data_IF_257465211146
#
_entry.id   IF_257465211146
#
_cell.length_a   1.000
_cell.length_b   1.000
_cell.length_c   1.000
_cell.angle_alpha   90.00
_cell.angle_beta   90.00
_cell.angle_gamma   90.00
#
_symmetry.space_group_name_H-M   'P 1'
#
loop_
_entity.id
_entity.type
_entity.pdbx_description
1 polymer ?
#
# COMPACT_ATOMS: atom_id res chain seq x y z
N UNK A 1 8.00 7.51 21.99
CA UNK A 1 6.71 8.75 21.14
C UNK A 1 6.06 8.78 21.13
N UNK A 2 4.74 9.29 21.62
CA UNK A 2 3.52 9.20 21.01
C UNK A 2 3.05 9.04 19.82
N UNK A 3 1.96 8.49 19.69
CA UNK A 3 1.84 8.09 18.36
C UNK A 3 0.48 9.49 18.05
N UNK A 4 1.23 10.34 17.28
CA UNK A 4 0.67 11.82 16.98
C UNK A 4 0.26 12.05 15.49
N UNK A 5 -0.32 13.03 15.06
CA UNK A 5 -0.44 13.03 13.58
C UNK A 5 -0.93 12.42 12.36
N UNK A 6 -1.21 11.33 12.96
CA UNK A 6 -1.82 10.12 12.16
C UNK A 6 -3.56 10.27 12.04
N UNK A 7 -3.72 10.64 11.13
CA UNK A 7 -5.36 10.21 10.69
C UNK A 7 -6.12 9.00 11.28
N UNK A 8 -6.54 9.49 11.84
CA UNK A 8 -7.39 8.52 13.05
C UNK A 8 -8.68 8.39 12.74
N UNK A 9 -9.82 7.40 13.02
CA UNK A 9 -11.50 7.35 12.79
C UNK A 9 -11.53 6.66 14.45
N UNK A 10 -13.36 6.43 14.78
CA UNK A 10 -13.47 6.17 15.48
C UNK A 10 -14.28 4.78 15.14
N UNK A 11 -14.05 3.62 15.32
CA UNK A 11 -14.51 2.05 14.95
C UNK A 11 -15.66 2.48 15.23
N UNK A 12 -17.36 1.63 14.24
CA UNK A 12 -18.28 1.52 14.82
C UNK A 12 -18.62 -0.41 15.27
N UNK A 13 -19.29 -0.73 15.77
CA UNK A 13 -19.46 -1.58 16.50
C UNK A 13 -19.21 -3.06 15.60
N UNK A 14 -18.87 -2.84 14.55
CA UNK A 14 -18.68 -3.81 13.46
C UNK A 14 -17.31 -4.16 13.20
N UNK A 15 -16.42 -2.89 13.12
CA UNK A 15 -14.79 -2.34 12.82
C UNK A 15 -14.88 -1.45 11.75
N UNK A 16 -16.04 -0.97 11.54
CA UNK A 16 -15.91 -0.10 10.02
C UNK A 16 -15.94 1.22 10.55
N UNK A 17 -15.55 2.17 9.81
CA UNK A 17 -15.73 3.50 10.25
C UNK A 17 -16.20 4.78 8.72
N UNK A 18 -16.56 5.36 8.93
CA UNK A 18 -16.92 6.70 7.97
C UNK A 18 -15.63 7.27 7.64
N UNK A 19 -15.70 6.75 6.53
CA UNK A 19 -14.19 7.97 5.53
C UNK A 19 -14.40 9.62 5.52
N UNK A 20 -15.43 9.98 5.62
CA UNK A 20 -15.99 11.41 6.20
C UNK A 20 -15.67 12.01 7.74
N UNK A 21 -15.72 11.12 8.46
CA UNK A 21 -16.02 11.04 9.97
C UNK A 21 -14.19 10.71 10.29
N UNK A 22 -13.29 11.57 9.78
CA UNK A 22 -11.60 10.90 10.07
C UNK A 22 -10.94 12.71 10.41
N UNK A 23 -9.55 12.17 11.76
CA UNK A 23 -9.31 13.22 11.92
C UNK A 23 -7.86 13.29 12.24
N UNK A 24 -7.25 14.13 12.48
CA UNK A 24 -5.38 14.08 13.07
C UNK A 24 -5.58 13.91 14.12
N UNK A 25 -4.56 12.81 14.89
CA UNK A 25 -4.71 12.37 16.53
C UNK A 25 -3.95 13.72 16.91
N UNK A 26 -4.10 14.51 17.73
CA UNK A 26 -3.13 15.48 18.95
C UNK A 26 -2.99 14.52 20.21
N UNK A 27 -3.64 13.63 20.58
CA UNK A 27 -3.56 12.64 21.93
C UNK A 27 -4.91 12.10 22.48
N UNK A 28 -3.94 11.59 23.91
CA UNK A 28 -5.09 10.53 23.66
C UNK A 28 -4.90 10.48 25.74
N UNK A 29 -6.31 10.74 26.47
CA UNK A 29 -5.94 11.19 28.13
C UNK A 29 -7.13 10.13 28.56
N UNK A 30 -7.68 10.38 29.86
CA UNK A 30 -8.46 9.16 30.20
C UNK A 30 -9.99 10.03 30.09
N UNK A 31 -9.83 11.09 29.23
CA UNK A 31 -11.56 11.83 28.86
C UNK A 31 -11.67 11.24 27.47
N UNK A 32 -10.72 11.11 26.87
CA UNK A 32 -10.88 10.23 25.32
C UNK A 32 -9.76 10.53 24.45
N UNK A 33 -10.05 10.52 22.84
CA UNK A 33 -9.43 11.06 21.94
C UNK A 33 -9.38 12.49 21.44
N UNK A 34 -8.05 12.85 21.16
CA UNK A 34 -8.22 14.58 20.84
C UNK A 34 -8.11 14.43 19.49
N UNK A 35 -8.85 14.75 18.55
CA UNK A 35 -8.51 15.10 16.77
C UNK A 35 -8.82 16.66 16.39
N UNK A 36 -8.46 17.17 15.52
CA UNK A 36 -8.60 17.64 14.45
C UNK A 36 -8.98 17.34 12.79
N UNK A 37 -10.31 17.91 13.32
CA UNK A 37 -10.92 17.39 11.50
C UNK A 37 -10.54 18.20 10.26
N UNK A 38 -10.72 18.09 9.33
CA UNK A 38 -10.80 18.61 8.17
C UNK A 38 -10.98 20.41 8.10
N UNK A 39 -11.77 20.23 9.27
CA UNK A 39 -12.66 21.65 8.88
C UNK A 39 -11.55 22.70 10.23
N UNK A 40 -11.00 21.96 11.02
CA UNK A 40 -9.80 22.72 11.99
C UNK A 40 -10.58 22.49 13.28
N UNK A 41 -11.92 22.11 13.54
CA UNK A 41 -12.48 21.60 14.81
C UNK A 41 -11.62 20.65 15.44
N UNK A 42 -11.48 21.09 16.65
CA UNK A 42 -10.76 20.21 17.72
C UNK A 42 -11.76 20.03 18.33
N UNK A 43 -11.77 18.31 18.26
CA UNK A 43 -12.86 17.31 19.02
C UNK A 43 -12.34 16.34 20.51
N UNK A 44 -13.17 16.01 21.22
CA UNK A 44 -12.93 15.21 21.80
C UNK A 44 -13.55 14.09 22.41
N UNK A 45 -13.23 13.11 21.30
CA UNK A 45 -14.15 11.99 21.24
C UNK A 45 -14.21 10.79 22.25
N UNK A 46 -15.31 10.69 23.21
CA UNK A 46 -14.74 9.14 24.17
C UNK A 46 -14.87 8.06 23.48
N UNK A 47 -13.88 7.61 23.31
CA UNK A 47 -13.58 6.69 22.35
C UNK A 47 -12.07 5.61 23.52
N UNK A 48 -12.40 4.21 23.08
CA UNK A 48 -11.88 3.14 23.90
C UNK A 48 -10.97 2.63 23.01
N UNK A 49 -11.07 2.75 21.98
CA UNK A 49 -10.58 2.27 20.39
C UNK A 49 -10.64 3.60 19.18
N UNK A 50 -9.30 3.24 18.95
CA UNK A 50 -9.31 4.26 17.36
C UNK A 50 -8.98 3.09 16.23
N UNK A 51 -8.93 3.77 15.07
CA UNK A 51 -8.12 2.88 13.55
C UNK A 51 -7.31 3.95 13.26
N UNK A 52 -6.35 3.49 12.60
CA UNK A 52 -5.54 3.77 11.62
C UNK A 52 -5.90 3.11 10.39
N UNK A 53 -6.86 4.38 9.23
CA UNK A 53 -7.65 3.81 8.19
C UNK A 53 -5.85 3.79 7.06
N UNK A 54 -5.89 2.63 6.22
CA UNK A 54 -4.96 2.96 4.99
C UNK A 54 -5.23 4.21 4.19
N UNK A 55 -4.45 4.71 3.43
CA UNK A 55 -4.45 6.30 3.13
C UNK A 55 -5.77 5.48 1.66
N UNK A 56 -5.61 4.32 0.80
CA UNK A 56 -6.94 4.27 0.47
C UNK A 56 -8.07 4.06 0.44
N UNK A 57 -8.41 4.41 1.64
CA UNK A 57 -9.62 3.91 2.32
C UNK A 57 -10.17 5.17 2.84
N UNK A 58 -9.78 6.23 2.36
CA UNK A 58 -9.48 7.74 2.65
C UNK A 58 -10.55 8.65 1.65
N UNK A 59 -11.54 8.81 1.83
CA UNK A 59 -12.29 9.77 0.43
C UNK A 59 -11.73 11.05 0.23
N UNK A 60 -11.60 11.64 1.01
CA UNK A 60 -10.62 13.10 1.31
C UNK A 60 -8.90 13.07 1.39
N UNK A 61 -8.32 12.32 0.50
CA UNK A 61 -6.72 12.17 0.96
C UNK A 61 -6.00 12.84 0.17
N UNK A 62 -6.37 13.91 -0.32
CA UNK A 62 -5.37 14.64 -0.89
C UNK A 62 -6.03 16.50 0.26
N UNK A 63 -7.06 16.35 0.17
CA UNK A 63 -7.16 17.55 1.05
C UNK A 63 -6.49 17.33 2.61
N UNK A 64 -6.61 15.83 3.05
CA UNK A 64 -6.32 15.59 4.22
C UNK A 64 -4.50 15.62 4.27
N UNK A 65 -3.70 15.79 2.98
CA UNK A 65 -2.79 16.03 2.48
C UNK A 65 -2.19 17.45 2.61
N UNK A 66 -2.96 18.36 1.79
CA UNK A 66 -2.82 19.98 2.04
C UNK A 66 -3.31 20.27 3.39
N UNK A 67 -4.09 19.61 4.31
CA UNK A 67 -4.16 20.25 5.29
C UNK A 67 -3.02 20.03 6.55
N UNK A 68 -2.56 18.50 6.41
CA UNK A 68 -1.06 18.19 6.96
C UNK A 68 -0.17 19.25 7.18
N UNK A 69 0.15 19.03 5.65
CA UNK A 69 1.35 20.36 5.07
C UNK A 69 0.99 21.99 6.41
N UNK A 70 -0.88 22.45 5.50
CA UNK A 70 -0.57 23.36 6.43
C UNK A 70 -0.56 23.48 7.94
N UNK A 71 -1.00 22.34 8.64
CA UNK A 71 -0.83 22.14 10.10
C UNK A 71 0.20 21.38 10.75
N UNK A 72 1.60 21.58 9.75
CA UNK A 72 3.09 21.21 10.33
C UNK A 72 2.88 19.65 10.40
N UNK A 73 2.43 18.69 10.43
CA UNK A 73 2.04 17.51 10.91
C UNK A 73 3.34 16.60 10.30
N UNK A 74 3.75 15.53 11.56
CA UNK A 74 4.67 14.68 11.20
C UNK A 74 4.52 13.66 11.65
N UNK A 75 4.16 12.91 10.57
CA UNK A 75 3.67 11.29 10.69
C UNK A 75 4.65 10.70 11.42
N UNK A 76 4.48 9.70 12.37
CA UNK A 76 5.73 8.79 12.66
C UNK A 76 5.76 7.74 11.93
N UNK A 77 4.91 7.06 11.31
CA UNK A 77 4.60 6.43 9.97
C UNK A 77 3.95 6.98 8.94
N UNK A 78 4.45 6.51 7.50
CA UNK A 78 4.03 6.69 6.37
C UNK A 78 2.53 6.48 5.84
N UNK A 79 1.76 7.08 6.58
CA UNK A 79 0.30 6.75 6.33
C UNK A 79 -0.15 7.69 5.48
N UNK A 80 -0.14 9.14 5.37
CA UNK A 80 -0.85 10.02 4.56
C UNK A 80 -0.23 9.95 3.06
N UNK A 81 0.84 10.03 2.87
CA UNK A 81 1.89 10.58 2.05
C UNK A 81 2.71 9.17 1.58
N UNK A 82 1.89 8.21 2.42
CA UNK A 82 2.37 6.66 1.11
C UNK A 82 1.54 6.80 0.19
N UNK A 83 2.21 6.43 -0.91
CA UNK A 83 1.93 6.03 -2.42
C UNK A 83 0.81 5.10 -2.55
N UNK A 84 -0.25 5.32 -3.26
CA UNK A 84 -1.52 4.82 -3.31
C UNK A 84 -2.05 4.36 -4.50
N UNK A 85 -2.63 3.45 -5.11
CA UNK A 85 -3.09 2.82 -5.91
C UNK A 85 -4.88 2.24 -6.56
N UNK A 86 -5.46 3.29 -6.84
CA UNK A 86 -7.18 2.72 -7.33
C UNK A 86 -6.63 1.50 -8.15
N UNK A 87 -7.74 0.66 -8.14
CA UNK A 87 -8.04 -0.31 -9.30
C UNK A 87 -9.00 0.37 -10.58
N UNK A 88 -8.12 0.33 -11.26
CA UNK A 88 -9.03 0.99 -12.96
C UNK A 88 -10.29 0.50 -13.21
N UNK A 89 -11.44 1.26 -13.40
CA UNK A 89 -12.37 1.21 -13.72
C UNK A 89 -12.73 0.52 -14.95
N UNK A 90 -11.36 0.49 -16.21
CA UNK A 90 -11.68 -0.62 -17.28
C UNK A 90 -10.81 -1.58 -17.26
N UNK A 91 -10.88 -2.30 -15.56
CA UNK A 91 -9.89 -3.67 -15.62
C UNK A 91 -10.68 -4.63 -15.61
N UNK A 92 -10.40 -5.70 -16.40
CA UNK A 92 -11.00 -7.07 -16.73
C UNK A 92 -11.06 -7.35 -15.55
N UNK A 93 -12.38 -7.95 -14.06
CA UNK A 93 -12.13 -8.47 -13.10
C UNK A 93 -12.29 -10.00 -12.89
N UNK A 94 -12.33 -10.45 -14.43
CA UNK A 94 -11.91 -11.55 -14.56
C UNK A 94 -10.96 -12.12 -14.47
N UNK A 95 -9.99 -11.10 -14.99
CA UNK A 95 -8.41 -11.83 -14.70
C UNK A 95 -8.14 -11.61 -13.58
N UNK A 96 -6.44 -12.59 -13.60
CA UNK A 96 -6.39 -12.96 -12.52
C UNK A 96 -4.55 -12.63 -12.41
N UNK A 97 -4.08 -11.66 -13.26
CA UNK A 97 -2.86 -11.07 -13.53
C UNK A 97 -2.97 -9.92 -13.67
N UNK A 98 -1.68 -9.09 -13.24
CA UNK A 98 -1.67 -7.86 -13.60
C UNK A 98 0.25 -7.94 -14.51
N UNK A 99 0.10 -7.63 -15.23
CA UNK A 99 1.11 -7.16 -16.86
C UNK A 99 2.17 -6.22 -16.90
N UNK A 100 1.30 -5.02 -16.54
CA UNK A 100 1.83 -3.85 -16.48
C UNK A 100 3.27 -3.20 -15.82
N UNK A 101 3.86 -4.47 -15.14
CA UNK A 101 5.08 -4.37 -14.45
C UNK A 101 5.58 -5.36 -14.96
N UNK A 102 5.50 -6.14 -15.91
CA UNK A 102 6.39 -7.24 -16.27
C UNK A 102 7.10 -6.91 -17.83
N UNK A 103 7.99 -7.66 -17.99
CA UNK A 103 8.83 -7.21 -18.58
C UNK A 103 10.39 -6.22 -18.45
N UNK A 104 10.52 -6.33 -16.91
CA UNK A 104 11.56 -5.51 -15.93
C UNK A 104 12.99 -6.15 -16.25
N UNK A 105 13.79 -5.57 -16.80
CA UNK A 105 14.56 -6.42 -17.41
C UNK A 105 16.05 -5.90 -15.94
N UNK A 106 16.92 -6.78 -15.22
CA UNK A 106 17.59 -6.70 -14.31
C UNK A 106 19.53 -7.12 -14.88
N UNK A 107 20.62 -6.69 -14.51
CA UNK A 107 21.37 -7.58 -15.37
C UNK A 107 21.81 -8.59 -14.64
N UNK A 108 21.48 -8.75 -13.16
CA UNK A 108 21.33 -10.13 -12.35
C UNK A 108 19.98 -10.20 -11.29
N UNK A 109 19.58 -11.16 -11.09
CA UNK A 109 18.75 -11.75 -10.23
C UNK A 109 18.78 -11.04 -8.59
N UNK A 110 20.32 -11.30 -8.35
CA UNK A 110 20.14 -10.45 -6.91
C UNK A 110 20.14 -9.08 -6.90
N UNK A 111 20.25 -8.37 -7.85
CA UNK A 111 19.94 -7.33 -7.72
C UNK A 111 18.16 -6.79 -7.64
N UNK A 112 17.34 -7.64 -8.21
CA UNK A 112 16.11 -7.19 -7.70
C UNK A 112 15.40 -7.89 -6.83
N UNK A 113 16.52 -9.51 -6.20
CA UNK A 113 16.52 -9.96 -4.63
C UNK A 113 16.90 -8.76 -3.98
N UNK A 114 18.08 -8.24 -3.31
CA UNK A 114 18.42 -7.18 -2.75
C UNK A 114 17.40 -6.22 -2.81
N UNK A 115 16.83 -5.55 -4.11
CA UNK A 115 15.73 -4.72 -4.08
C UNK A 115 14.41 -4.90 -3.27
N UNK A 116 13.87 -6.19 -3.09
CA UNK A 116 12.74 -6.29 -2.42
C UNK A 116 13.11 -6.84 -1.22
N UNK A 117 14.54 -7.10 -0.68
CA UNK A 117 14.26 -7.64 0.67
C UNK A 117 14.90 -5.91 1.60
N UNK A 118 15.31 -4.40 1.13
CA UNK A 118 15.34 -3.41 1.07
C UNK A 118 14.17 -2.67 0.90
N UNK A 119 12.89 -3.04 0.42
CA UNK A 119 11.67 -2.56 0.71
C UNK A 119 11.02 -3.59 1.53
N UNK A 120 11.23 -4.73 2.01
CA UNK A 120 10.78 -5.42 3.74
C UNK A 120 9.99 -6.37 2.58
N UNK A 121 9.89 -6.57 1.29
CA UNK A 121 9.34 -8.05 0.51
C UNK A 121 10.05 -8.94 0.43
N UNK A 122 9.74 -10.12 1.11
CA UNK A 122 10.38 -11.49 1.64
C UNK A 122 10.15 -12.53 0.18
N UNK A 123 10.84 -12.87 -0.24
CA UNK A 123 10.62 -13.48 -1.62
C UNK A 123 10.60 -15.26 -1.47
N UNK A 124 9.44 -15.91 -2.35
CA UNK A 124 9.30 -17.21 -1.63
C UNK A 124 9.03 -17.91 -3.27
N UNK A 125 9.68 -18.76 -3.52
CA UNK A 125 9.78 -19.80 -5.09
C UNK A 125 9.60 -18.62 -6.13
N UNK A 126 10.40 -17.67 -6.10
CA UNK A 126 10.51 -16.69 -7.13
C UNK A 126 9.52 -15.41 -7.04
N UNK A 127 8.79 -15.33 -6.03
CA UNK A 127 7.71 -14.48 -5.99
C UNK A 127 8.05 -13.30 -4.88
N UNK A 128 8.13 -12.31 -5.22
CA UNK A 128 8.41 -11.06 -4.07
C UNK A 128 6.81 -10.86 -3.60
N UNK A 129 6.57 -11.18 -2.41
CA UNK A 129 5.41 -11.46 -0.97
C UNK A 129 4.79 -9.95 -0.56
N UNK A 130 3.62 -9.78 -0.83
CA UNK A 130 3.16 -8.57 0.02
C UNK A 130 2.20 -9.36 0.64
N UNK A 131 1.97 -9.97 2.14
CA UNK A 131 0.36 -10.22 3.16
C UNK A 131 -0.17 -8.79 3.08
N UNK A 132 -1.76 -8.80 3.18
CA UNK A 132 -2.20 -7.81 3.38
C UNK A 132 -3.60 -8.60 4.46
N UNK A 133 -3.77 -7.58 5.11
CA UNK A 133 -4.95 -8.14 6.03
C UNK A 133 -6.21 -7.07 5.79
N UNK A 134 -7.44 -7.64 5.01
CA UNK A 134 -8.05 -6.35 4.49
C UNK A 134 -9.89 -7.67 4.99
N UNK A 135 -10.64 -7.20 5.02
CA UNK A 135 -12.23 -7.48 5.36
C UNK A 135 -12.26 -8.53 6.26
N UNK A 136 -11.14 -9.05 6.84
CA UNK A 136 -11.42 -10.26 7.63
C UNK A 136 -10.92 -11.33 7.15
N UNK A 137 -10.50 -11.07 5.94
CA UNK A 137 -8.92 -12.28 5.28
C UNK A 137 -7.90 -12.10 5.17
N UNK A 138 -7.02 -12.99 4.77
CA UNK A 138 -5.09 -12.22 4.15
C UNK A 138 -5.34 -12.68 2.78
N UNK A 139 -4.68 -11.39 2.03
CA UNK A 139 -4.30 -11.96 0.71
C UNK A 139 -2.91 -11.52 0.85
N UNK A 140 -2.47 -12.21 -0.36
CA UNK A 140 -1.03 -12.22 -0.80
C UNK A 140 -1.39 -12.31 -1.84
N UNK A 141 -0.24 -10.76 -2.40
CA UNK A 141 -0.16 -10.39 -3.50
C UNK A 141 0.95 -10.57 -3.99
N UNK A 142 1.50 -11.27 -4.83
CA UNK A 142 3.08 -12.22 -5.48
C UNK A 142 3.46 -11.12 -6.67
N UNK A 143 4.68 -10.88 -6.71
CA UNK A 143 5.42 -10.34 -7.76
C UNK A 143 6.56 -11.30 -8.24
N UNK A 144 6.50 -11.44 -9.42
CA UNK A 144 6.93 -12.75 -10.21
C UNK A 144 8.76 -11.77 -10.12
N UNK A 145 9.23 -12.44 -9.66
CA UNK A 145 11.03 -11.75 -9.68
C UNK A 145 12.48 -13.12 -9.74
N UNK A 146 11.95 -13.56 -10.59
CA UNK A 146 12.78 -14.88 -10.80
C UNK A 146 13.56 -16.11 -9.72
N UNK A 147 13.86 -17.12 -10.24
CA UNK A 147 14.20 -18.38 -9.42
C UNK A 147 15.24 -18.88 -9.96
N UNK A 148 16.19 -18.52 -10.88
CA UNK A 148 17.15 -19.10 -11.60
C UNK A 148 18.41 -18.31 -10.88
N UNK A 149 19.99 -18.78 -11.28
CA UNK A 149 21.00 -18.44 -10.59
C UNK A 149 20.63 -17.23 -10.58
N UNK A 150 21.54 -16.44 -9.07
CA UNK A 150 21.37 -15.20 -8.91
C UNK A 150 22.43 -13.99 -10.02
N UNK A 151 23.23 -14.74 -10.31
CA UNK A 151 24.38 -14.11 -11.12
C UNK A 151 23.94 -14.03 -12.77
N UNK A 152 22.51 -14.48 -13.15
CA UNK A 152 21.70 -14.36 -14.29
C UNK A 152 20.92 -13.35 -14.63
N UNK A 153 21.29 -12.83 -15.35
CA UNK A 153 20.13 -11.71 -16.16
C UNK A 153 18.47 -12.37 -15.90
N UNK A 154 17.92 -11.47 -15.61
CA UNK A 154 16.30 -11.65 -15.00
C UNK A 154 15.30 -10.81 -15.46
N UNK A 155 14.28 -11.24 -15.15
CA UNK A 155 12.69 -10.41 -16.18
C UNK A 155 11.93 -10.15 -15.03
N UNK A 156 11.38 -8.98 -14.42
CA UNK A 156 9.88 -8.86 -13.53
C UNK A 156 8.78 -9.94 -14.63
N UNK A 157 8.27 -10.85 -13.86
CA UNK A 157 6.72 -10.83 -14.63
C UNK A 157 5.68 -10.55 -13.60
N UNK A 158 4.46 -11.39 -14.04
CA UNK A 158 3.47 -10.77 -13.24
C UNK A 158 2.91 -10.45 -11.98
N UNK A 159 2.22 -9.96 -11.86
CA UNK A 159 1.91 -9.47 -10.54
C UNK A 159 0.40 -10.01 -10.55
N UNK A 160 0.33 -11.00 -9.25
CA UNK A 160 -0.74 -11.78 -9.11
C UNK A 160 -1.25 -12.22 -7.29
N UNK A 161 -2.53 -12.14 -7.03
CA UNK A 161 -3.11 -12.43 -5.67
C UNK A 161 -3.46 -13.94 -5.37
N UNK A 162 -3.26 -14.33 -4.33
CA UNK A 162 -3.73 -15.12 -3.56
C UNK A 162 -4.48 -14.91 -2.14
N UNK A 163 -5.27 -16.27 -2.17
CA UNK A 163 -5.88 -16.17 -0.71
C UNK A 163 -4.73 -17.11 -0.18
N UNK A 164 -5.10 -17.00 1.47
CA UNK A 164 -4.03 -17.64 2.24
C UNK A 164 -3.85 -19.63 2.33
N UNK A 165 -4.60 -19.98 1.31
CA UNK A 165 -4.12 -21.47 0.90
C UNK A 165 -3.60 -21.74 -0.67
N UNK A 166 -3.06 -20.17 -1.10
CA UNK A 166 -2.36 -20.25 -2.22
C UNK A 166 -2.95 -20.09 -3.58
N UNK A 167 -4.79 -20.19 -3.27
CA UNK A 167 -5.52 -19.90 -4.47
C UNK A 167 -5.17 -18.90 -4.80
N UNK A 168 -5.29 -18.94 -6.11
CA UNK A 168 -5.42 -17.80 -7.38
C UNK A 168 -6.65 -16.86 -7.02
N UNK A 169 -6.95 -15.88 -7.13
CA UNK A 169 -7.85 -14.42 -6.92
C UNK A 169 -8.27 -14.40 -8.52
N UNK A 170 -9.63 -13.78 -8.49
CA UNK A 170 -9.90 -12.90 -9.52
C UNK A 170 -9.43 -11.15 -9.41
N UNK A 171 -9.04 -10.45 -10.43
CA UNK A 171 -8.90 -9.00 -9.38
C UNK A 171 -9.96 -8.42 -9.56
N UNK A 172 -11.20 -8.87 -9.52
CA UNK A 172 -12.48 -7.74 -9.24
C UNK A 172 -12.58 -8.51 -7.60
N UNK A 173 -12.17 -9.66 -7.25
CA UNK A 173 -12.19 -10.28 -5.52
C UNK A 173 -11.12 -9.32 -4.68
N UNK A 174 -10.18 -8.75 -5.64
CA UNK A 174 -9.19 -8.05 -4.15
C UNK A 174 -9.56 -7.06 -3.71
N UNK A 175 -9.43 -6.64 -2.72
CA UNK A 175 -9.63 -5.34 -1.83
C UNK A 175 -8.69 -4.08 -2.35
N UNK A 176 -9.44 -2.86 -1.77
CA UNK A 176 -8.38 -1.52 -2.08
C UNK A 176 -7.43 -1.87 -1.51
N UNK A 177 -7.30 -2.14 -0.60
CA UNK A 177 -6.04 -2.26 0.38
C UNK A 177 -4.79 -3.15 -0.36
N UNK A 178 -5.12 -4.41 -0.76
CA UNK A 178 -4.23 -4.86 -1.19
C UNK A 178 -4.02 -5.18 -2.50
N UNK A 179 -4.86 -4.56 -3.00
CA UNK A 179 -4.45 -4.02 -4.68
C UNK A 179 -3.44 -2.35 -4.55
N UNK A 180 -4.16 -2.00 -3.39
CA UNK A 180 -2.70 -0.67 -3.61
C UNK A 180 -1.47 -1.01 -3.09
N UNK A 181 -1.47 -1.98 -2.25
CA UNK A 181 0.10 -2.57 -1.34
C UNK A 181 0.61 -3.32 -2.16
N UNK A 182 -0.32 -4.11 -2.92
CA UNK A 182 0.26 -5.13 -3.92
C UNK A 182 1.14 -4.48 -5.30
N UNK A 183 0.19 -3.44 -6.00
CA UNK A 183 0.96 -2.69 -7.42
C UNK A 183 2.02 -1.34 -6.55
N UNK A 184 1.95 -1.35 -4.74
CA UNK A 184 3.06 -0.25 -4.96
C UNK A 184 4.28 -1.32 -4.88
N UNK A 185 4.33 -2.60 -4.74
CA UNK A 185 5.58 -3.53 -4.28
C UNK A 185 5.95 -3.53 -5.98
N UNK A 186 4.70 -4.30 -6.68
CA UNK A 186 5.41 -4.25 -7.95
C UNK A 186 6.55 -3.14 -8.38
N UNK A 187 5.21 -1.42 -8.49
CA UNK A 187 5.79 -0.36 -9.15
C UNK A 187 7.14 -0.47 -8.34
N UNK A 188 7.31 -0.44 -6.87
CA UNK A 188 8.80 -0.39 -6.75
C UNK A 188 9.89 -0.45 -6.98
N UNK A 189 9.37 -1.83 -7.10
CA UNK A 189 10.25 -3.24 -7.87
C UNK A 189 11.00 -2.71 -9.14
N UNK A 190 9.96 -2.88 -9.86
CA UNK A 190 10.00 -2.64 -11.53
C UNK A 190 10.56 -0.90 -11.61
N UNK A 191 10.59 -0.54 -10.91
CA UNK A 191 11.34 1.15 -11.06
C UNK A 191 12.89 0.88 -10.69
N UNK A 192 12.99 -0.30 -10.31
CA UNK A 192 14.85 -0.87 -10.29
C UNK A 192 15.64 -1.02 -11.58
N UNK A 193 14.25 -1.79 -12.73
CA UNK A 193 14.84 -2.52 -13.77
C UNK A 193 15.81 -1.46 -14.88
N UNK A 194 16.81 -1.78 -15.48
CA UNK A 194 17.23 -1.35 -16.18
C UNK A 194 16.65 -0.57 -17.32
N UNK A 195 16.42 0.86 -17.59
CA UNK A 195 16.37 1.93 -18.61
C UNK A 195 17.42 1.68 -19.67
N UNK A 196 16.68 1.60 -20.95
CA UNK A 196 17.55 2.10 -21.91
C UNK A 196 17.23 3.25 -22.30
N UNK A 197 18.69 4.04 -22.38
CA UNK A 197 18.60 5.49 -22.95
C UNK A 197 18.17 5.73 -24.59
N UNK A 198 17.43 6.45 -24.81
CA UNK A 198 17.04 6.72 -26.06
C UNK A 198 18.46 6.74 -27.10
N UNK A 199 19.01 6.04 -28.37
CA UNK A 199 20.15 6.57 -28.82
C UNK A 199 19.70 7.93 -29.35
N UNK A 200 20.85 9.13 -28.96
CA UNK A 200 20.37 10.54 -29.56
C UNK A 200 21.06 10.40 -31.15
N UNK A 201 19.88 10.65 -31.98
CA UNK A 201 20.15 10.14 -33.41
C UNK A 201 20.96 11.10 -33.45
N UNK A 202 22.29 10.83 -34.30
CA UNK A 202 23.69 11.52 -35.16
C UNK A 202 22.57 11.84 -36.44
#
# INVERSE_FOLDING_TARGET
TALTDLVVAVPDADGAFDPDEVGFLRDVDGSGIGVVNLDGETLRIPANQLLIPHPVLLADLEELREFAADLGVAQSVDQLFRATWSRPATLDPESRRLDGYSGGTFAELRHLLARAAAHGYPVRGGYAVCRVFEAGRTVEARYWVGSEDPSWETETGDLVFTDRAGTGLRLGEVGPVAWSEGVRMAAALYAGRVVEKPEDGE
#
